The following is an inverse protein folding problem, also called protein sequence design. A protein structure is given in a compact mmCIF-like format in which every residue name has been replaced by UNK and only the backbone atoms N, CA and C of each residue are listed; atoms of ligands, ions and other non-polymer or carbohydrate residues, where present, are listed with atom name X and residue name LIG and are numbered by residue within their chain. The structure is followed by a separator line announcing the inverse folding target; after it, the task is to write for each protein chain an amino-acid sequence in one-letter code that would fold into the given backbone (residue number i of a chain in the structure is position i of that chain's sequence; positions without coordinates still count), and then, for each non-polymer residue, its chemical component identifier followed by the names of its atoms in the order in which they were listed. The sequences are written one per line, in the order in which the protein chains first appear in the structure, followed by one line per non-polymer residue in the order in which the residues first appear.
data_IF_639443171454
#
_entry.id   IF_639443171454
#
_cell.length_a   1.000
_cell.length_b   1.000
_cell.length_c   1.000
_cell.angle_alpha   90.00
_cell.angle_beta   90.00
_cell.angle_gamma   90.00
#
_symmetry.space_group_name_H-M   'P 1'
#
loop_
_entity.id
_entity.type
_entity.pdbx_description
1 polymer ?
#
# COMPACT_ATOMS: atom_id res chain seq x y z
N UNK A 1 -1.71 5.00 -6.60
CA UNK A 1 -2.42 4.76 -6.17
C UNK A 1 -3.04 4.09 -5.37
N UNK A 2 -2.93 4.85 -4.34
CA UNK A 2 -3.42 3.21 -2.63
C UNK A 2 -5.06 3.22 -2.87
N UNK A 3 -5.22 2.10 -2.18
CA UNK A 3 -6.58 1.65 -1.98
C UNK A 3 -6.51 1.40 -0.87
N UNK A 4 -7.71 1.11 0.08
CA UNK A 4 -7.95 0.86 1.55
C UNK A 4 -9.22 0.29 1.66
N UNK A 5 -9.37 -0.83 2.68
CA UNK A 5 -10.33 -1.36 3.29
C UNK A 5 -10.54 -1.66 4.56
N UNK A 6 -11.59 -0.99 5.00
CA UNK A 6 -11.72 -1.60 6.46
C UNK A 6 -12.97 -2.40 6.70
N UNK A 7 -13.01 -3.59 7.50
CA UNK A 7 -14.00 -4.08 8.15
C UNK A 7 -14.45 -4.15 9.37
N UNK A 8 -15.18 -3.35 10.04
CA UNK A 8 -15.31 -3.56 11.76
C UNK A 8 -16.04 -4.56 12.00
N UNK A 9 -15.34 -4.73 13.17
CA UNK A 9 -15.39 -6.29 14.14
C UNK A 9 -15.90 -5.88 15.48
N UNK A 10 -17.11 -5.52 15.81
CA UNK A 10 -17.27 -5.34 17.33
C UNK A 10 -16.56 -6.18 18.39
N UNK A 11 -15.97 -5.51 18.82
CA UNK A 11 -15.18 -5.87 20.55
C UNK A 11 -14.10 -6.57 19.66
N UNK A 12 -13.58 -6.51 18.98
CA UNK A 12 -12.18 -6.91 17.85
C UNK A 12 -11.33 -5.87 17.55
N UNK A 13 -10.12 -6.47 17.16
CA UNK A 13 -9.54 -5.80 15.94
C UNK A 13 -10.28 -5.58 14.52
N UNK A 14 -10.08 -4.59 13.64
CA UNK A 14 -11.07 -4.78 12.46
C UNK A 14 -9.69 -5.23 11.41
N UNK A 15 -10.85 -5.85 10.43
CA UNK A 15 -9.60 -6.41 9.24
C UNK A 15 -9.52 -5.38 8.43
N UNK A 16 -8.25 -4.85 8.14
CA UNK A 16 -7.67 -3.36 7.74
C UNK A 16 -6.77 -4.41 6.78
N UNK A 17 -7.25 -4.15 4.96
CA UNK A 17 -6.17 -4.10 4.13
C UNK A 17 -6.14 -2.50 3.56
N UNK A 18 -4.79 -2.19 3.28
CA UNK A 18 -4.27 -1.06 2.78
C UNK A 18 -3.22 -1.74 1.90
N UNK A 19 -2.92 -0.71 0.94
CA UNK A 19 -2.05 -1.01 -0.21
C UNK A 19 -1.83 0.13 -1.03
N UNK A 20 -0.81 0.06 -2.12
CA UNK A 20 -0.63 0.65 -3.02
C UNK A 20 -0.85 -0.39 -4.11
N UNK A 21 -1.21 -0.07 -5.67
CA UNK A 21 -1.50 -0.62 -6.96
C UNK A 21 -0.57 -1.04 -7.78
N UNK A 22 0.57 -0.84 -7.03
CA UNK A 22 2.18 -0.91 -7.80
C UNK A 22 2.20 -2.65 -7.06
N UNK A 23 3.15 -3.52 -7.30
CA UNK A 23 3.49 -5.09 -7.02
C UNK A 23 4.63 -4.50 -5.73
N UNK A 24 5.08 -3.71 -5.83
CA UNK A 24 6.03 -3.19 -4.94
C UNK A 24 6.05 -1.48 -4.49
N UNK A 25 6.11 -1.31 -3.03
CA UNK A 25 6.55 -0.02 -2.43
C UNK A 25 7.69 0.65 -3.35
N UNK A 26 7.26 1.68 -3.42
CA UNK A 26 8.88 2.52 -4.03
C UNK A 26 10.04 2.85 -2.89
N UNK A 27 9.10 2.50 -1.74
CA UNK A 27 9.90 2.40 -0.45
C UNK A 27 10.46 1.61 -0.31
N UNK A 28 9.99 -0.09 -0.81
CA UNK A 28 10.84 -0.72 -0.38
C UNK A 28 12.00 -1.24 -1.64
N UNK A 29 11.20 -0.49 -2.72
CA UNK A 29 12.66 -0.35 -3.64
C UNK A 29 14.04 0.28 -3.29
N UNK A 30 13.48 1.71 -2.87
CA UNK A 30 14.39 2.06 -2.22
C UNK A 30 15.49 1.59 -1.13
N UNK A 31 14.30 0.34 -0.71
CA UNK A 31 15.06 0.17 0.74
C UNK A 31 16.33 -1.39 -0.01
N UNK A 32 15.95 -1.61 -0.94
CA UNK A 32 16.52 -2.50 -1.53
C UNK A 32 17.61 -2.48 -2.51
N UNK A 33 17.89 -0.92 -3.52
CA UNK A 33 18.38 -0.35 -3.38
C UNK A 33 19.83 -0.19 -2.56
N UNK A 34 19.44 0.37 -1.64
CA UNK A 34 20.70 0.78 -0.54
C UNK A 34 21.00 -0.61 0.48
N UNK A 35 20.03 -1.59 0.37
CA UNK A 35 20.76 -2.91 1.15
C UNK A 35 21.75 -3.64 -0.03
N UNK A 36 21.71 -3.51 -1.56
CA UNK A 36 22.08 -4.08 -2.09
C UNK A 36 21.71 -5.51 -2.95
N UNK A 37 20.10 -5.54 -2.50
CA UNK A 37 19.54 -6.81 -2.69
C UNK A 37 18.62 -6.58 -4.00
N UNK A 38 18.26 -7.47 -4.70
CA UNK A 38 17.50 -7.26 -5.90
C UNK A 38 16.23 -7.50 -5.25
N UNK A 39 15.38 -7.33 -6.04
CA UNK A 39 13.74 -6.82 -6.17
C UNK A 39 13.46 -8.23 -7.31
N UNK A 40 12.25 -8.85 -6.74
CA UNK A 40 11.30 -9.92 -7.64
C UNK A 40 11.25 -9.57 -8.67
N UNK A 41 11.06 -10.51 -9.97
CA UNK A 41 11.05 -10.12 -11.51
C UNK A 41 9.24 -9.55 -11.49
N UNK A 42 9.02 -8.71 -12.30
CA UNK A 42 7.70 -8.43 -12.45
C UNK A 42 7.57 -7.27 -11.35
N UNK A 43 8.87 -6.26 -10.56
CA UNK A 43 8.61 -5.27 -10.10
C UNK A 43 7.96 -4.36 -10.67
N UNK A 44 9.14 -4.19 -11.84
CA UNK A 44 9.00 -2.66 -12.45
C UNK A 44 10.13 -2.84 -14.08
N UNK A 45 10.25 -2.02 -14.29
CA UNK A 45 10.81 -2.27 -15.79
C UNK A 45 12.16 -0.96 -15.48
N UNK A 46 13.00 -1.09 -16.25
CA UNK A 46 13.85 0.00 -16.72
C UNK A 46 13.57 1.17 -17.57
N UNK A 47 14.33 2.19 -17.39
CA UNK A 47 14.07 3.58 -18.65
C UNK A 47 13.63 2.99 -19.97
N UNK A 48 14.22 1.87 -19.93
CA UNK A 48 13.99 1.21 -21.54
C UNK A 48 12.85 0.60 -21.56
N UNK A 49 12.24 0.17 -20.96
CA UNK A 49 10.90 -0.46 -20.77
C UNK A 49 11.36 -1.70 -20.84
N UNK A 50 12.21 -2.79 -20.20
CA UNK A 50 12.79 -3.64 -20.06
C UNK A 50 12.77 -4.25 -18.78
N UNK A 51 11.87 -5.38 -18.01
CA UNK A 51 11.84 -6.00 -17.12
C UNK A 51 12.95 -5.89 -16.39
N UNK A 52 13.42 -5.68 -15.02
CA UNK A 52 14.42 -5.86 -14.12
C UNK A 52 14.54 -6.05 -13.07
N UNK A 53 15.33 -6.94 -12.42
CA UNK A 53 15.42 -7.34 -10.84
C UNK A 53 16.18 -6.33 -10.24
N UNK A 54 16.70 -5.04 -11.12
CA UNK A 54 17.77 -4.03 -10.24
C UNK A 54 16.67 -3.35 -9.52
N UNK A 55 17.04 -2.85 -8.30
CA UNK A 55 16.29 -1.99 -7.86
C UNK A 55 16.81 -0.08 -7.98
N UNK A 56 18.05 -0.23 -8.41
CA UNK A 56 18.16 1.31 -8.71
C UNK A 56 17.88 1.40 -10.63
N UNK A 57 18.04 0.56 -11.31
CA UNK A 57 17.25 1.09 -12.91
C UNK A 57 15.90 1.32 -12.52
N UNK A 58 14.68 0.55 -11.74
CA UNK A 58 13.83 0.69 -11.28
C UNK A 58 13.35 2.28 -10.96
N UNK A 59 14.21 2.74 -9.90
CA UNK A 59 14.04 3.69 -9.03
C UNK A 59 14.54 4.87 -9.59
N UNK A 60 15.69 5.17 -10.42
CA UNK A 60 16.95 5.51 -10.93
C UNK A 60 15.96 6.52 -12.53
N UNK A 61 14.58 6.44 -12.97
CA UNK A 61 14.37 6.66 -14.02
C UNK A 61 13.38 5.74 -14.76
N UNK A 62 12.86 4.28 -14.14
CA UNK A 62 12.59 3.08 -14.68
C UNK A 62 10.82 3.57 -13.79
N UNK A 63 10.09 2.45 -13.96
CA UNK A 63 8.60 2.18 -13.58
C UNK A 63 8.25 1.37 -12.82
N UNK A 64 7.01 1.13 -12.06
CA UNK A 64 6.64 0.07 -10.73
C UNK A 64 5.53 -0.42 -12.34
N UNK A 65 5.45 -2.08 -11.96
CA UNK A 65 4.32 -2.62 -12.85
C UNK A 65 3.19 -2.68 -12.13
N UNK A 66 1.89 -2.91 -12.33
CA UNK A 66 0.58 -3.16 -11.51
C UNK A 66 0.82 -4.36 -10.68
N UNK A 67 0.23 -4.40 -9.39
CA UNK A 67 0.19 -5.94 -9.46
C UNK A 67 -0.73 -6.82 -9.70
N UNK A 68 -0.54 -7.81 -10.02
CA UNK A 68 -1.34 -8.60 -10.48
C UNK A 68 -1.79 -8.17 -12.35
N UNK A 69 -0.85 -7.67 -12.78
CA UNK A 69 -0.55 -7.20 -13.97
C UNK A 69 -2.17 -6.55 -14.76
N UNK A 70 -3.06 -7.34 -15.57
CA UNK A 70 -3.75 -6.55 -15.96
C UNK A 70 -4.78 -6.21 -15.47
N UNK A 71 -5.12 -7.11 -14.47
CA UNK A 71 -6.15 -7.20 -13.32
C UNK A 71 -5.86 -6.15 -11.75
N UNK A 72 -4.55 -5.88 -11.55
CA UNK A 72 -4.21 -4.56 -11.13
C UNK A 72 -4.41 -3.37 -11.46
N UNK A 73 -3.95 -3.65 -12.84
CA UNK A 73 -3.93 -2.06 -13.99
C UNK A 73 -5.61 -1.71 -13.99
N UNK A 74 -6.88 -2.31 -13.93
CA UNK A 74 -8.08 -2.52 -13.74
C UNK A 74 -8.26 -1.80 -12.86
N UNK A 75 -7.56 -2.07 -11.09
CA UNK A 75 -8.10 -1.27 -9.89
C UNK A 75 -7.10 0.42 -10.06
N UNK A 76 -6.07 -0.35 -10.51
CA UNK A 76 -5.07 1.49 -10.57
C UNK A 76 -6.39 2.24 -11.16
N UNK A 77 -6.81 2.51 -12.14
CA UNK A 77 -8.03 2.91 -13.31
C UNK A 77 -8.83 3.50 -12.56
N UNK A 78 -9.25 2.17 -11.53
CA UNK A 78 -10.66 2.63 -10.86
C UNK A 78 -10.63 3.53 -10.11
N UNK A 79 -8.76 3.66 -9.15
CA UNK A 79 -8.80 4.60 -7.95
C UNK A 79 -8.60 5.80 -8.65
N UNK A 80 -8.12 5.92 -9.57
CA UNK A 80 -7.40 7.42 -10.62
C UNK A 80 -8.95 8.27 -10.87
N UNK A 81 -10.17 7.26 -11.34
CA UNK A 81 -11.05 7.82 -11.53
C UNK A 81 -11.79 8.21 -10.55
N UNK A 82 -12.10 7.88 -9.44
CA UNK A 82 -12.53 7.71 -7.94
C UNK A 82 -12.15 8.95 -7.20
N UNK A 83 -10.41 8.55 -7.01
CA UNK A 83 -9.86 9.96 -6.29
C UNK A 83 -9.44 10.75 -7.34
N UNK A 84 -9.47 11.06 -8.63
CA UNK A 84 -9.24 12.03 -9.52
C UNK A 84 -10.14 12.86 -10.05
N UNK A 85 -10.73 12.22 -11.24
CA UNK A 85 -11.96 12.49 -11.81
C UNK A 85 -13.01 13.35 -10.74
N UNK A 86 -13.72 11.78 -10.51
CA UNK A 86 -14.92 12.16 -9.81
C UNK A 86 -14.64 13.05 -8.69
N UNK A 87 -13.92 13.15 -7.76
CA UNK A 87 -13.71 14.08 -6.88
C UNK A 87 -12.83 15.81 -7.53
N UNK A 88 -13.23 15.35 -8.75
CA UNK A 88 -12.18 16.64 -9.67
C UNK A 88 -10.77 17.21 -8.86
N UNK A 89 -10.19 16.30 -8.82
CA UNK A 89 -8.66 16.98 -8.55
C UNK A 89 -7.73 15.90 -9.32
N UNK A 90 -6.62 15.78 -9.23
CA UNK A 90 -5.00 15.67 -10.02
C UNK A 90 -5.26 14.23 -10.56
N UNK A 91 -5.08 13.63 -11.02
CA UNK A 91 -4.47 12.32 -11.95
C UNK A 91 -2.81 12.23 -11.29
N UNK A 92 -2.73 10.87 -11.12
CA UNK A 92 -1.50 11.06 -10.90
C UNK A 92 -0.33 11.31 -12.00
N UNK A 93 -0.75 11.26 -13.03
CA UNK A 93 0.49 12.36 -14.33
C UNK A 93 0.51 13.63 -13.90
N UNK A 94 -0.44 14.04 -13.88
CA UNK A 94 -0.34 15.44 -13.52
C UNK A 94 0.34 15.87 -11.97
N UNK A 95 -0.29 15.25 -11.21
CA UNK A 95 0.66 15.63 -9.28
C UNK A 95 1.64 15.14 -9.82
N UNK A 96 2.36 14.32 -10.64
CA UNK A 96 3.93 14.24 -11.05
C UNK A 96 4.49 15.41 -11.85
N UNK A 97 3.93 15.84 -12.47
CA UNK A 97 4.33 17.33 -13.39
C UNK A 97 4.69 18.89 -12.31
N UNK A 98 3.46 18.56 -11.35
CA UNK A 98 3.14 19.41 -10.90
C UNK A 98 4.31 19.67 -9.19
N UNK A 99 5.18 18.28 -9.08
CA UNK A 99 5.97 17.10 -8.08
C UNK A 99 7.44 18.52 -7.67
N UNK A 100 6.98 19.30 -6.74
CA UNK A 100 8.35 20.06 -6.23
C UNK A 100 10.14 19.75 -5.86
N UNK A 101 9.47 18.21 -5.62
CA UNK A 101 10.59 17.53 -5.68
C UNK A 101 11.17 17.78 -3.67
N UNK A 102 10.39 18.35 -2.73
CA UNK A 102 10.63 18.86 -1.67
C UNK A 102 10.32 17.53 -0.65
N UNK A 103 10.13 16.41 -1.22
CA UNK A 103 10.10 15.07 -0.36
C UNK A 103 8.45 14.99 0.66
N UNK A 104 7.51 15.91 0.22
CA UNK A 104 6.27 15.78 0.67
C UNK A 104 5.14 15.19 0.36
N UNK A 105 4.32 15.11 0.99
CA UNK A 105 2.94 14.03 -0.05
C UNK A 105 2.78 14.39 -1.02
N UNK A 106 2.37 13.79 -2.19
CA UNK A 106 1.80 14.33 -4.09
C UNK A 106 0.08 15.24 -3.21
N UNK A 107 -0.08 16.54 -4.08
CA UNK A 107 -1.39 16.96 -4.02
C UNK A 107 -2.11 15.41 -5.11
N UNK A 108 -3.28 15.63 -4.14
CA UNK A 108 -4.10 14.66 -5.26
C UNK A 108 -5.13 14.64 -3.97
N UNK A 109 -6.63 13.58 -5.03
CA UNK A 109 -7.81 13.85 -4.23
C UNK A 109 -7.77 12.75 -3.47
N UNK A 110 -8.64 12.44 -2.60
CA UNK A 110 -9.17 11.54 -1.96
C UNK A 110 -10.53 10.91 -2.22
N UNK A 111 -10.55 10.02 -2.20
CA UNK A 111 -12.30 9.47 -2.21
C UNK A 111 -12.67 8.04 -0.84
N UNK A 112 -13.44 9.00 -0.77
CA UNK A 112 -14.24 7.92 1.15
C UNK A 112 -15.38 7.42 0.90
N UNK A 113 -15.51 6.03 0.78
CA UNK A 113 -16.92 5.28 1.05
C UNK A 113 -17.14 4.79 2.98
N UNK A 114 -17.98 5.08 2.98
CA UNK A 114 -18.54 4.37 4.37
C UNK A 114 -20.11 3.73 4.01
N UNK A 115 -19.75 2.37 4.72
CA UNK A 115 -21.70 1.94 4.44
C UNK A 115 -21.69 1.58 5.74
N UNK A 116 -23.21 1.77 6.19
CA UNK A 116 -23.48 1.29 7.06
C UNK A 116 -23.99 -0.59 6.98
N UNK A 117 -23.49 -1.29 7.65
CA UNK A 117 -23.98 -2.75 7.73
C UNK A 117 -25.15 -2.88 8.25
N UNK A 118 -25.82 -2.08 9.21
CA UNK A 118 -26.70 -2.48 9.87
C UNK A 118 -27.75 -1.94 8.95
N UNK A 119 -27.77 -0.58 8.03
CA UNK A 119 -28.93 -0.35 7.81
C UNK A 119 -28.69 -1.13 5.77
N UNK A 120 -28.43 -1.75 5.66
CA UNK A 120 -27.93 -2.85 4.48
C UNK A 120 -28.68 -4.03 4.75
N UNK A 121 -27.70 -4.83 5.45
CA UNK A 121 -27.84 -5.99 6.05
C UNK A 121 -29.00 -6.49 7.55
N UNK A 122 -29.46 -5.56 8.20
CA UNK A 122 -29.99 -5.56 9.49
C UNK A 122 -28.76 -6.74 10.39
N UNK A 123 -29.67 -7.35 11.21
CA UNK A 123 -28.93 -8.10 12.62
C UNK A 123 -27.90 -8.92 12.05
N UNK A 124 -26.69 -9.49 13.27
CA UNK A 124 -26.48 -10.82 12.26
C UNK A 124 -24.88 -10.92 11.63
N UNK A 125 -24.90 -9.40 10.62
CA UNK A 125 -23.51 -9.15 10.13
C UNK A 125 -22.28 -9.53 10.37
N UNK A 126 -22.15 -9.06 12.05
CA UNK A 126 -20.87 -9.01 12.35
C UNK A 126 -21.18 -11.05 12.75
N UNK A 127 -21.59 -11.34 13.46
CA UNK A 127 -21.65 -13.17 13.21
C UNK A 127 -20.85 -13.58 12.26
N UNK A 128 -21.91 -13.15 11.38
CA UNK A 128 -21.82 -13.76 10.00
C UNK A 128 -20.31 -13.74 8.98
N UNK A 129 -19.80 -12.11 9.47
CA UNK A 129 -18.42 -12.42 9.06
C UNK A 129 -17.40 -12.77 10.00
N UNK A 130 -17.63 -12.90 11.24
CA UNK A 130 -16.80 -13.60 12.09
C UNK A 130 -16.89 -15.27 11.91
N UNK A 131 -18.01 -16.06 11.46
CA UNK A 131 -17.68 -17.21 11.36
C UNK A 131 -16.79 -17.49 9.55
N UNK A 132 -17.21 -16.35 8.65
CA UNK A 132 -16.09 -16.29 7.69
C UNK A 132 -14.58 -16.22 7.71
N UNK A 133 -14.32 -14.91 8.78
CA UNK A 133 -13.04 -14.87 9.35
C UNK A 133 -12.67 -15.93 9.88
N UNK A 134 -12.93 -16.95 10.67
CA UNK A 134 -12.67 -17.84 12.05
C UNK A 134 -12.22 -19.11 10.93
N UNK A 135 -13.39 -19.53 9.42
CA UNK A 135 -12.64 -20.15 8.71
C UNK A 135 -11.25 -19.66 7.67
N UNK A 136 -10.96 -18.59 7.65
CA UNK A 136 -9.77 -18.65 7.00
C UNK A 136 -8.65 -18.65 8.06
N UNK A 137 -8.80 -18.46 9.54
CA UNK A 137 -7.79 -18.58 10.43
C UNK A 137 -7.44 -20.24 10.75
N UNK A 138 -8.62 -21.18 10.31
CA UNK A 138 -8.23 -22.36 10.82
C UNK A 138 -7.78 -23.29 9.72
N UNK A 139 -7.07 -22.71 8.60
CA UNK A 139 -6.31 -22.68 7.60
C UNK A 139 -4.88 -22.45 7.96
N UNK A 140 -4.08 -23.17 8.05
CA UNK A 140 -2.58 -23.15 8.08
C UNK A 140 -1.85 -21.80 7.42
N UNK A 141 -1.06 -21.17 7.97
CA UNK A 141 -0.26 -20.18 7.49
C UNK A 141 -1.36 -19.11 7.36
N UNK A 142 -2.59 -18.81 7.10
CA UNK A 142 -3.61 -17.82 6.45
C UNK A 142 -3.20 -17.14 8.16
N UNK A 143 -3.37 -15.69 7.47
CA UNK A 143 -3.92 -14.46 8.45
C UNK A 143 -5.10 -13.41 7.78
N UNK A 144 -5.66 -12.88 8.83
CA UNK A 144 -6.30 -11.49 7.93
C UNK A 144 -5.46 -10.05 7.95
N UNK A 145 -5.99 -9.47 7.13
CA UNK A 145 -5.09 -8.35 6.52
C UNK A 145 -5.20 -7.65 7.64
N UNK A 146 -3.88 -7.20 8.11
CA UNK A 146 -4.01 -6.01 9.43
C UNK A 146 -3.59 -6.26 10.52
N UNK A 147 -3.75 -7.69 10.32
CA UNK A 147 -3.15 -8.67 11.87
C UNK A 147 -1.55 -8.09 12.58
N UNK A 148 -0.55 -8.44 11.48
CA UNK A 148 0.49 -8.02 11.44
C UNK A 148 0.85 -6.82 12.03
N UNK A 149 0.32 -5.48 10.96
CA UNK A 149 0.17 -3.99 11.60
C UNK A 149 0.05 -3.76 12.90
N UNK A 150 -1.78 -4.85 13.47
CA UNK A 150 -2.09 -4.82 14.73
C UNK A 150 -1.52 -5.07 15.81
N UNK A 151 -0.67 -6.47 15.67
CA UNK A 151 0.37 -7.22 16.53
C UNK A 151 1.18 -6.08 16.99
N UNK A 152 2.16 -5.39 15.58
CA UNK A 152 3.60 -4.50 15.76
C UNK A 152 3.43 -2.91 16.20
N UNK A 153 2.27 -2.49 16.43
CA UNK A 153 1.33 -1.59 17.24
C UNK A 153 1.57 -1.85 18.41
N UNK A 154 1.45 -3.05 18.96
CA UNK A 154 1.45 -3.51 20.53
C UNK A 154 2.96 -3.74 20.92
N UNK A 155 3.63 -4.06 20.06
CA UNK A 155 4.81 -4.06 20.65
C UNK A 155 6.00 -2.89 20.59
N UNK A 156 6.23 -2.68 21.83
CA UNK A 156 6.98 -1.43 22.84
C UNK A 156 8.57 -2.41 23.01
N UNK A 157 8.83 -3.33 22.13
CA UNK A 157 10.32 -3.56 22.13
C UNK A 157 11.41 -2.19 21.70
N UNK A 158 13.21 -2.73 21.68
CA UNK A 158 13.90 -1.87 20.97
C UNK A 158 13.72 -1.90 19.19
N UNK A 159 13.72 -1.26 18.48
CA UNK A 159 14.08 -1.17 17.27
C UNK A 159 15.54 -1.39 16.65
N UNK A 160 15.92 -1.86 16.00
CA UNK A 160 17.37 -1.57 14.98
C UNK A 160 17.30 -0.71 14.12
N UNK A 161 17.74 0.58 13.93
CA UNK A 161 17.47 1.66 13.11
C UNK A 161 19.18 1.39 12.53
N UNK A 162 19.05 1.64 11.25
CA UNK A 162 20.25 1.75 9.96
C UNK A 162 21.12 2.70 11.36
N UNK A 163 22.30 2.83 10.79
CA UNK A 163 22.90 3.67 11.82
C UNK A 163 23.62 5.07 11.08
N UNK A 164 23.80 4.62 9.33
CA UNK A 164 23.50 6.14 8.74
C UNK A 164 22.62 6.79 8.76
N UNK A 165 21.33 6.17 8.66
CA UNK A 165 19.60 6.77 8.86
C UNK A 165 19.84 8.21 9.73
N UNK A 166 20.44 7.20 11.17
CA UNK A 166 20.62 8.20 11.90
C UNK A 166 21.54 9.05 12.36
N UNK A 167 22.75 9.25 11.43
CA UNK A 167 24.01 9.86 11.31
C UNK A 167 23.23 11.14 10.51
N UNK A 168 22.35 10.79 9.05
CA UNK A 168 21.90 11.46 8.62
C UNK A 168 20.67 12.44 9.33
N UNK A 169 20.02 12.08 9.96
CA UNK A 169 18.58 12.28 10.59
C UNK A 169 19.14 13.96 11.53
N UNK A 170 20.32 13.25 12.50
CA UNK A 170 21.04 14.55 13.04
C UNK A 170 22.24 15.41 12.51
N UNK A 171 22.16 15.08 10.81
CA UNK A 171 22.97 16.50 10.04
C UNK A 171 22.02 17.13 9.85
N UNK A 172 20.66 16.84 9.65
CA UNK A 172 19.50 17.70 9.19
C UNK A 172 19.14 18.95 10.59
N UNK A 173 19.59 18.34 12.03
CA UNK A 173 19.47 19.64 13.00
C UNK A 173 20.82 20.33 13.36
#
# INVERSE_FOLDING_TARGET
NPISFAWPRPGKTPVVYDMATASMAMGEVQVAKREGHKVPLGTGLNKYGKETTDPGEIADGGVLLPFGGYKGSGIAMMVELLAGALVGDNFSFETAEKDNKDGGPPSGGEFILAISPDKLSGNNWDKHSDEFFNKMKSMEGVRLPGERRHKNRLDKGPRNINEELVNKIKSLS
#
